data_IF_646738844492
#
_entry.id   IF_646738844492
#
_cell.length_a   1.000
_cell.length_b   1.000
_cell.length_c   1.000
_cell.angle_alpha   90.00
_cell.angle_beta   90.00
_cell.angle_gamma   90.00
#
_symmetry.space_group_name_H-M   'P 1'
#
loop_
_entity.id
_entity.type
_entity.pdbx_description
1 polymer ?
#
# COMPACT_ATOMS: atom_id res chain seq x y z
N UNK A 1 -39.92 16.24 21.49
CA UNK A 1 -39.21 17.29 22.20
C UNK A 1 -38.86 18.21 21.66
N UNK A 2 -38.51 19.22 22.95
CA UNK A 2 -38.43 20.49 22.28
C UNK A 2 -37.23 21.14 22.77
N UNK A 3 -36.10 21.68 22.28
CA UNK A 3 -35.10 22.38 22.67
C UNK A 3 -35.08 23.60 22.78
N UNK A 4 -34.46 24.81 23.50
CA UNK A 4 -35.45 26.29 23.17
C UNK A 4 -36.28 26.60 21.84
N UNK A 5 -37.25 25.71 23.00
CA UNK A 5 -39.03 26.26 22.11
C UNK A 5 -39.27 25.29 20.80
N UNK A 6 -38.12 25.12 20.14
CA UNK A 6 -38.17 24.08 19.00
C UNK A 6 -38.68 23.05 18.71
N UNK A 7 -39.74 22.07 18.60
CA UNK A 7 -39.47 21.16 18.30
C UNK A 7 -38.07 20.08 17.21
N UNK A 8 -37.91 19.56 18.03
CA UNK A 8 -36.92 18.45 17.61
C UNK A 8 -37.58 17.84 16.38
N UNK A 9 -36.65 17.48 15.17
CA UNK A 9 -37.26 17.04 14.17
C UNK A 9 -36.79 15.43 14.42
N UNK A 10 -38.24 14.54 14.36
CA UNK A 10 -37.41 12.90 14.12
C UNK A 10 -37.10 12.40 12.48
N UNK A 11 -36.23 11.74 12.80
CA UNK A 11 -35.54 11.52 11.46
C UNK A 11 -35.05 10.28 11.96
N UNK A 12 -35.19 9.58 10.58
CA UNK A 12 -34.81 8.02 10.41
C UNK A 12 -33.00 8.33 10.22
N UNK A 13 -32.57 8.88 10.02
CA UNK A 13 -30.79 9.50 10.09
C UNK A 13 -30.38 10.49 10.47
N UNK A 14 -29.06 10.92 10.77
CA UNK A 14 -28.80 12.09 11.33
C UNK A 14 -27.36 12.14 11.03
N UNK A 15 -26.67 13.48 10.72
CA UNK A 15 -25.37 13.44 10.44
C UNK A 15 -24.83 14.73 10.79
N UNK A 16 -23.78 13.97 11.99
CA UNK A 16 -23.38 15.10 13.07
C UNK A 16 -21.22 14.44 12.77
N UNK A 17 -20.79 16.11 12.14
CA UNK A 17 -19.64 16.01 11.44
C UNK A 17 -19.26 15.08 10.65
N UNK A 18 -19.97 15.12 9.72
CA UNK A 18 -20.01 14.46 8.61
C UNK A 18 -20.33 12.54 8.95
N UNK A 19 -20.62 12.19 10.29
CA UNK A 19 -20.75 10.97 10.32
C UNK A 19 -22.44 10.44 10.33
N UNK A 20 -23.16 9.54 9.57
CA UNK A 20 -24.24 9.37 10.14
C UNK A 20 -24.83 8.50 11.26
N UNK A 21 -25.69 8.87 11.48
CA UNK A 21 -26.21 7.69 12.78
C UNK A 21 -27.82 7.21 12.57
N UNK A 22 -27.75 6.25 13.19
CA UNK A 22 -29.05 5.72 13.03
C UNK A 22 -29.84 5.82 14.55
N UNK A 23 -30.98 4.95 14.63
CA UNK A 23 -31.50 4.54 15.61
C UNK A 23 -31.11 3.55 16.94
N UNK A 24 -29.53 2.78 16.34
CA UNK A 24 -28.62 1.98 16.68
C UNK A 24 -27.18 2.50 17.17
N UNK A 25 -27.00 3.78 16.58
CA UNK A 25 -25.35 4.65 16.72
C UNK A 25 -25.12 4.97 15.37
N UNK A 26 -23.84 4.47 15.10
CA UNK A 26 -22.96 5.20 13.85
C UNK A 26 -23.98 3.81 12.66
N UNK A 27 -24.45 4.90 11.08
CA UNK A 27 -24.81 3.68 9.96
C UNK A 27 -22.94 3.48 9.59
N UNK A 28 -22.66 2.67 9.89
CA UNK A 28 -21.42 1.96 9.33
C UNK A 28 -22.12 1.88 7.74
N UNK A 29 -22.37 1.15 7.09
CA UNK A 29 -22.90 0.93 5.99
C UNK A 29 -23.33 2.43 5.06
N UNK A 30 -23.97 3.41 5.48
CA UNK A 30 -23.95 4.68 5.24
C UNK A 30 -22.70 5.49 5.30
N UNK A 31 -21.99 5.54 6.07
CA UNK A 31 -20.86 6.05 6.51
C UNK A 31 -19.43 4.73 5.27
N UNK A 32 -19.69 4.26 4.94
CA UNK A 32 -18.33 3.32 3.98
C UNK A 32 -19.15 3.93 2.83
N UNK A 33 -20.28 3.84 2.28
CA UNK A 33 -20.33 4.27 1.00
C UNK A 33 -20.27 5.36 0.47
N UNK A 34 -20.70 6.50 1.32
CA UNK A 34 -20.38 7.67 1.31
C UNK A 34 -18.83 7.95 1.48
N UNK A 35 -18.14 7.80 2.38
CA UNK A 35 -16.59 7.26 2.13
C UNK A 35 -15.74 7.15 0.46
N UNK A 36 -15.97 5.70 0.10
CA UNK A 36 -16.05 5.26 -0.97
C UNK A 36 -16.22 6.16 -2.13
N UNK A 37 -17.59 6.52 -2.15
CA UNK A 37 -17.80 7.54 -3.30
C UNK A 37 -17.37 8.45 -2.87
N UNK A 38 -16.99 9.54 -1.99
CA UNK A 38 -15.75 10.91 -2.04
C UNK A 38 -14.44 10.43 -2.42
N UNK A 39 -13.66 9.12 -2.17
CA UNK A 39 -12.79 9.16 -2.19
C UNK A 39 -12.34 8.81 -3.79
N UNK A 40 -13.58 7.54 -4.40
CA UNK A 40 -13.66 7.43 -5.53
C UNK A 40 -13.57 8.54 -6.58
N UNK A 41 -14.75 9.64 -6.62
CA UNK A 41 -14.55 11.03 -6.94
C UNK A 41 -13.66 11.81 -7.07
N UNK A 42 -12.89 11.60 -5.86
CA UNK A 42 -11.73 12.56 -5.67
C UNK A 42 -10.29 12.27 -6.42
N UNK A 43 -10.61 10.56 -6.57
CA UNK A 43 -9.23 10.30 -7.42
C UNK A 43 -10.01 10.09 -8.77
N UNK A 44 -10.83 9.98 -9.23
CA UNK A 44 -11.56 10.39 -10.75
C UNK A 44 -11.16 11.73 -10.98
N UNK A 45 -11.26 12.74 -10.24
CA UNK A 45 -10.86 14.28 -10.29
C UNK A 45 -9.46 14.34 -10.92
N UNK A 46 -8.65 13.87 -10.16
CA UNK A 46 -7.19 13.81 -10.08
C UNK A 46 -6.66 13.28 -11.63
N UNK A 47 -7.38 12.00 -11.96
CA UNK A 47 -6.74 11.71 -13.34
C UNK A 47 -7.45 12.33 -14.22
N UNK A 48 -8.80 12.75 -14.27
CA UNK A 48 -9.00 14.10 -14.56
C UNK A 48 -8.46 15.04 -15.44
N UNK A 49 -7.58 15.80 -14.40
CA UNK A 49 -6.69 16.80 -14.09
C UNK A 49 -4.97 16.18 -14.85
N UNK A 50 -5.09 15.13 -15.05
CA UNK A 50 -3.68 14.40 -15.95
C UNK A 50 -2.74 13.80 -14.82
N UNK A 51 -3.10 13.60 -13.66
CA UNK A 51 -2.39 13.30 -12.01
C UNK A 51 -2.39 11.66 -12.40
N UNK A 52 -2.46 11.08 -13.11
CA UNK A 52 -1.97 9.63 -13.61
C UNK A 52 -0.21 9.47 -14.28
N UNK A 53 -0.40 7.53 -14.03
CA UNK A 53 1.16 7.88 -14.34
C UNK A 53 1.66 7.95 -15.76
N UNK A 54 1.08 8.49 -16.55
CA UNK A 54 2.10 8.81 -17.70
C UNK A 54 1.88 10.14 -17.89
N UNK A 55 1.01 11.04 -17.07
CA UNK A 55 1.35 12.75 -17.19
C UNK A 55 2.32 13.15 -15.82
N UNK A 56 2.26 12.51 -14.93
CA UNK A 56 3.09 13.35 -13.44
C UNK A 56 3.86 11.96 -13.34
N UNK A 57 3.96 10.80 -13.86
CA UNK A 57 4.39 9.64 -13.39
C UNK A 57 3.81 9.16 -11.98
N UNK A 58 4.49 7.40 -12.04
CA UNK A 58 3.73 6.72 -11.15
C UNK A 58 3.80 6.77 -9.60
N UNK A 59 4.89 7.19 -9.02
CA UNK A 59 4.94 7.70 -7.94
C UNK A 59 4.26 8.58 -7.13
N UNK A 60 4.10 10.20 -7.70
CA UNK A 60 3.50 11.37 -7.70
C UNK A 60 2.07 11.35 -7.04
N UNK A 61 1.95 10.27 -8.19
CA UNK A 61 0.04 10.01 -8.30
C UNK A 61 -0.11 8.93 -6.95
N UNK A 62 0.91 8.05 -6.46
CA UNK A 62 0.50 6.87 -5.54
C UNK A 62 0.41 7.72 -4.32
N UNK A 63 1.42 8.92 -4.00
CA UNK A 63 1.23 9.76 -3.26
C UNK A 63 0.78 10.70 -3.31
N UNK A 64 0.09 11.00 -3.80
CA UNK A 64 -1.56 12.31 -4.21
C UNK A 64 -2.71 11.25 -3.81
N UNK A 65 -2.92 9.71 -3.64
CA UNK A 65 -3.83 9.05 -3.45
C UNK A 65 -3.46 8.88 -2.13
N UNK A 66 -2.34 8.60 -1.30
CA UNK A 66 -1.86 8.29 0.02
C UNK A 66 -2.09 9.87 0.78
N UNK A 67 -2.22 10.62 -0.04
CA UNK A 67 -2.02 12.17 0.83
C UNK A 67 -3.36 12.84 1.17
N UNK A 68 -4.32 12.47 -0.07
CA UNK A 68 -5.29 13.54 -0.35
C UNK A 68 -6.58 12.41 -0.79
N UNK A 69 -6.52 11.05 -0.98
CA UNK A 69 -7.44 10.01 -1.30
C UNK A 69 -8.17 9.34 -0.25
N UNK A 70 -6.70 8.79 0.56
CA UNK A 70 -6.97 7.62 1.22
C UNK A 70 -7.59 8.69 2.64
N UNK A 71 -7.30 9.54 3.20
CA UNK A 71 -8.11 10.09 4.20
C UNK A 71 -9.55 10.53 4.09
N UNK A 72 -9.54 10.57 3.03
CA UNK A 72 -11.48 10.50 2.75
C UNK A 72 -12.09 9.37 3.20
N UNK A 73 -11.56 7.88 2.53
CA UNK A 73 -12.03 6.69 3.13
C UNK A 73 -11.68 6.62 4.96
N UNK A 74 -10.82 6.82 5.17
CA UNK A 74 -10.10 6.78 6.68
C UNK A 74 -10.77 7.86 7.47
N UNK A 75 -11.67 8.17 7.09
CA UNK A 75 -12.43 9.27 8.27
C UNK A 75 -13.71 8.66 8.59
N UNK A 76 -13.68 8.49 10.27
CA UNK A 76 -14.56 7.60 10.52
C UNK A 76 -14.56 6.46 10.76
N UNK A 77 -13.60 6.03 10.32
CA UNK A 77 -13.27 4.40 10.09
C UNK A 77 -12.87 3.74 11.54
N UNK A 78 -12.00 4.92 12.47
CA UNK A 78 -11.33 4.64 13.43
C UNK A 78 -12.20 4.90 14.83
N UNK A 79 -13.48 4.70 15.05
CA UNK A 79 -14.39 4.52 15.96
C UNK A 79 -15.56 3.74 15.44
N UNK A 80 -15.58 3.21 14.14
CA UNK A 80 -16.88 2.02 13.74
C UNK A 80 -16.20 1.08 13.67
N UNK A 81 -17.26 0.15 14.31
CA UNK A 81 -16.86 -1.20 14.17
C UNK A 81 -17.54 -1.89 13.28
N UNK A 82 -16.57 -2.54 12.27
CA UNK A 82 -17.03 -2.72 10.71
C UNK A 82 -16.85 -4.30 10.37
N UNK A 83 -17.91 -4.80 9.70
CA UNK A 83 -17.73 -5.99 9.75
C UNK A 83 -16.53 -6.15 8.15
N UNK A 84 -16.26 -7.65 8.15
CA UNK A 84 -15.87 -8.39 7.05
C UNK A 84 -16.11 -7.66 5.52
N UNK A 85 -17.42 -7.91 5.11
CA UNK A 85 -17.83 -7.17 4.10
C UNK A 85 -17.77 -5.59 3.96
N UNK A 86 -17.59 -5.00 5.29
CA UNK A 86 -17.37 -3.36 5.07
C UNK A 86 -16.11 -3.69 4.20
N UNK A 87 -15.10 -4.09 5.33
CA UNK A 87 -13.86 -3.99 4.51
C UNK A 87 -13.16 -4.61 3.42
N UNK A 88 -14.10 -5.38 3.04
CA UNK A 88 -13.77 -5.70 1.56
C UNK A 88 -14.04 -4.62 0.57
N UNK A 89 -15.42 -4.05 0.42
CA UNK A 89 -16.20 -2.91 -0.05
C UNK A 89 -15.00 -1.59 0.07
N UNK A 90 -14.25 -1.40 1.00
CA UNK A 90 -13.07 -0.26 1.36
C UNK A 90 -11.75 -0.89 0.54
N UNK A 91 -11.38 -2.16 0.68
CA UNK A 91 -10.26 -2.87 -0.33
C UNK A 91 -10.66 -2.36 -1.59
N UNK A 92 -11.63 -2.77 -2.16
CA UNK A 92 -12.21 -2.86 -3.38
C UNK A 92 -12.24 -1.42 -3.89
N UNK A 93 -12.39 -0.41 -3.17
CA UNK A 93 -12.76 1.14 -3.27
C UNK A 93 -11.08 1.46 -3.56
N UNK A 94 -10.00 0.95 -2.60
CA UNK A 94 -9.20 1.45 -2.40
C UNK A 94 -8.24 1.25 -3.76
N UNK A 95 -8.44 -0.63 -4.19
CA UNK A 95 -7.90 -0.88 -5.13
C UNK A 95 -8.79 -0.32 -7.07
N UNK A 96 -9.75 -0.18 -6.42
CA UNK A 96 -10.46 1.35 -7.62
C UNK A 96 -9.36 2.08 -8.02
N UNK A 97 -8.91 2.93 -6.40
CA UNK A 97 -8.29 4.13 -7.05
C UNK A 97 -7.26 3.94 -7.88
N UNK A 98 -6.05 2.31 -7.06
CA UNK A 98 -4.81 2.06 -7.27
C UNK A 98 -5.14 2.37 -8.89
N UNK A 99 -6.13 1.61 -9.42
CA UNK A 99 -5.93 1.22 -10.96
C UNK A 99 -6.46 2.72 -11.60
N UNK A 100 -6.97 3.83 -11.22
CA UNK A 100 -6.83 4.90 -11.96
C UNK A 100 -5.70 5.57 -12.21
N UNK A 101 -4.90 5.21 -11.05
CA UNK A 101 -3.15 5.76 -10.98
C UNK A 101 -2.83 5.05 -12.05
N UNK A 102 -2.61 4.49 -12.75
CA UNK A 102 -2.31 3.19 -13.58
C UNK A 102 -3.10 3.68 -15.14
N UNK A 103 -4.02 5.01 -14.99
CA UNK A 103 -4.47 5.19 -16.08
C UNK A 103 -5.53 4.00 -16.78
N UNK A 104 -5.86 3.59 -16.00
CA UNK A 104 -7.09 2.09 -15.88
C UNK A 104 -8.31 2.26 -14.92
N UNK A 105 -9.47 2.30 -15.88
CA UNK A 105 -10.57 2.23 -15.10
C UNK A 105 -10.76 1.31 -14.48
N UNK A 106 -11.51 2.13 -12.87
CA UNK A 106 -11.80 0.99 -11.62
C UNK A 106 -12.36 -0.06 -11.73
N UNK A 107 -12.99 -0.48 -12.65
CA UNK A 107 -14.03 -1.29 -12.82
C UNK A 107 -12.71 -2.79 -13.77
N UNK A 108 -11.99 -2.39 -14.42
CA UNK A 108 -11.21 -3.09 -15.24
C UNK A 108 -10.30 -4.39 -14.34
N UNK A 109 -10.73 -6.04 -14.84
CA UNK A 109 -9.95 -6.57 -14.11
C UNK A 109 -8.72 -6.17 -14.15
N UNK A 110 -7.66 -6.15 -12.72
CA UNK A 110 -6.43 -5.65 -13.11
C UNK A 110 -5.62 -6.25 -11.84
N UNK A 111 -4.73 -6.09 -11.32
CA UNK A 111 -4.46 -6.25 -10.19
C UNK A 111 -3.06 -5.34 -10.17
N UNK A 112 -3.51 -5.05 -8.59
CA UNK A 112 -3.06 -3.56 -8.00
C UNK A 112 -2.09 -4.04 -6.90
N UNK A 113 -1.51 -5.12 -6.43
CA UNK A 113 -0.98 -5.43 -5.63
C UNK A 113 0.65 -4.98 -5.82
N UNK A 114 1.38 -5.01 -6.96
CA UNK A 114 2.62 -4.74 -7.02
C UNK A 114 2.77 -3.45 -6.82
N UNK A 115 1.97 -2.37 -7.25
CA UNK A 115 2.06 -0.96 -7.11
C UNK A 115 1.50 -0.60 -5.55
N UNK A 116 0.71 -1.10 -5.12
CA UNK A 116 0.28 -1.12 -3.83
C UNK A 116 1.78 -1.16 -2.72
N UNK A 117 2.75 -2.53 -3.19
CA UNK A 117 3.88 -2.64 -2.27
C UNK A 117 4.84 -1.97 -2.75
N UNK A 118 5.17 -1.46 -4.43
CA UNK A 118 5.92 -0.45 -4.21
C UNK A 118 6.48 0.59 -3.76
N UNK A 119 4.79 1.01 -3.85
CA UNK A 119 4.53 2.36 -2.99
C UNK A 119 4.30 2.26 -1.31
N UNK A 120 4.29 1.19 -0.87
CA UNK A 120 3.82 0.86 0.81
C UNK A 120 2.69 0.90 1.79
N UNK A 121 1.96 0.50 0.61
CA UNK A 121 0.54 0.96 0.81
C UNK A 121 -0.21 0.07 1.60
N UNK A 122 -0.62 -0.04 2.50
CA UNK A 122 -1.27 -1.80 3.51
C UNK A 122 -2.41 -1.63 2.74
N UNK A 123 -3.00 -3.24 2.95
CA UNK A 123 -4.39 -3.44 2.53
C UNK A 123 -5.43 -2.23 3.51
N UNK A 124 -7.07 -2.61 2.50
CA UNK A 124 -7.85 -1.59 4.32
C UNK A 124 -7.75 -2.50 5.76
N UNK A 125 -7.91 -3.53 5.27
CA UNK A 125 -8.00 -4.37 6.33
C UNK A 125 -6.62 -4.31 7.51
N UNK A 126 -5.65 -4.12 6.84
CA UNK A 126 -4.65 -3.66 8.01
C UNK A 126 -4.50 -1.86 8.25
N UNK A 127 -5.35 -1.14 7.72
CA UNK A 127 -5.52 0.02 7.75
C UNK A 127 -6.61 0.69 8.67
N UNK A 128 -7.87 -0.35 8.91
CA UNK A 128 -8.37 0.07 9.81
C UNK A 128 -8.46 -0.91 10.90
N UNK A 129 -7.53 -1.62 11.05
CA UNK A 129 -6.79 -2.22 12.22
C UNK A 129 -6.20 -1.08 12.91
N UNK A 130 -4.98 -0.27 12.11
CA UNK A 130 -4.23 0.41 12.67
C UNK A 130 -5.00 1.63 13.08
N UNK A 131 -5.73 2.06 12.26
CA UNK A 131 -6.80 3.53 12.63
C UNK A 131 -7.54 3.65 14.02
N UNK A 132 -8.58 1.81 14.28
CA UNK A 132 -8.93 1.57 15.34
C UNK A 132 -7.72 1.06 16.84
N UNK A 133 -6.99 1.02 16.75
CA UNK A 133 -5.68 0.83 17.60
C UNK A 133 -5.43 1.88 17.99
N UNK A 134 -5.17 2.73 16.96
CA UNK A 134 -4.23 4.19 17.22
C UNK A 134 -5.51 4.75 18.03
N UNK A 135 -6.41 4.81 17.52
CA UNK A 135 -7.55 5.33 18.69
C UNK A 135 -7.70 4.58 20.12
N UNK A 136 -8.19 3.53 20.19
CA UNK A 136 -8.32 3.06 21.02
C UNK A 136 -6.85 2.93 22.56
N UNK A 137 -6.02 3.31 21.99
CA UNK A 137 -4.49 3.53 22.71
C UNK A 137 -4.49 4.97 23.01
N UNK A 138 -4.47 5.65 22.43
CA UNK A 138 -5.15 6.98 22.57
C UNK A 138 -6.37 7.02 23.65
N UNK A 139 -7.56 6.49 23.75
CA UNK A 139 -8.49 6.49 24.73
C UNK A 139 -8.67 6.00 25.82
N UNK A 140 -7.39 5.17 26.15
CA UNK A 140 -6.81 4.61 27.21
C UNK A 140 -5.80 6.11 28.21
N UNK A 141 -4.96 6.37 27.29
CA UNK A 141 -4.45 7.22 28.14
C UNK A 141 -4.81 8.18 27.86
N UNK A 142 -5.87 9.14 27.63
CA UNK A 142 -6.22 10.61 27.93
C UNK A 142 -6.61 11.06 29.85
N UNK A 143 -6.12 12.17 29.70
CA UNK A 143 -5.83 12.56 31.09
C UNK A 143 -7.55 12.25 31.76
N UNK A 144 -7.72 12.41 32.72
CA UNK A 144 -9.21 12.46 34.13
C UNK A 144 -10.00 13.79 33.56
N UNK A 145 -9.26 14.99 33.10
CA UNK A 145 -9.64 16.23 32.49
C UNK A 145 -10.25 16.22 31.11
N UNK A 146 -10.20 15.22 30.43
CA UNK A 146 -11.04 15.08 29.09
C UNK A 146 -12.59 14.35 29.33
N UNK A 147 -13.39 15.30 28.50
CA UNK A 147 -14.77 14.83 28.68
C UNK A 147 -14.71 13.28 28.37
N UNK A 148 -14.16 12.95 27.21
CA UNK A 148 -14.17 11.25 27.03
C UNK A 148 -13.83 10.81 28.11
N UNK A 149 -12.96 11.19 28.76
CA UNK A 149 -12.45 9.86 30.19
C UNK A 149 -13.25 10.03 30.99
N UNK A 150 -13.89 11.16 31.44
CA UNK A 150 -14.94 11.49 32.24
C UNK A 150 -16.07 10.51 32.06
N UNK A 151 -16.77 10.58 30.42
CA UNK A 151 -17.45 9.78 30.06
C UNK A 151 -17.71 8.65 30.38
N UNK A 152 -16.42 8.13 29.92
CA UNK A 152 -15.94 6.63 30.12
C UNK A 152 -15.63 5.88 31.92
N UNK A 153 -15.24 7.18 33.23
CA UNK A 153 -15.33 6.94 33.97
C UNK A 153 -16.87 6.66 34.72
N UNK A 154 -17.76 7.78 34.44
CA UNK A 154 -18.87 7.72 34.73
C UNK A 154 -19.62 6.02 34.15
N UNK A 155 -19.44 6.27 33.04
CA UNK A 155 -20.20 4.57 32.40
C UNK A 155 -19.67 3.41 33.33
N UNK A 156 -18.87 3.30 33.70
CA UNK A 156 -18.06 2.25 34.08
C UNK A 156 -18.62 1.97 36.04
N UNK A 157 -19.37 3.14 36.14
CA UNK A 157 -19.88 3.33 37.27
C UNK A 157 -21.74 2.90 37.17
N UNK A 158 -22.16 3.09 36.05
CA UNK A 158 -23.48 2.69 35.66
C UNK A 158 -24.26 1.72 35.27
N UNK A 159 -22.78 -0.04 35.69
CA UNK A 159 -22.85 -1.12 35.24
C UNK A 159 -23.21 -1.27 33.51
N UNK A 160 -23.24 -0.71 32.60
CA UNK A 160 -23.26 -1.40 31.29
C UNK A 160 -23.38 -0.10 30.07
N UNK A 161 -22.14 0.48 29.75
CA UNK A 161 -21.68 1.56 28.57
C UNK A 161 -20.48 1.22 27.82
N UNK A 162 -20.08 0.49 28.02
CA UNK A 162 -18.07 0.19 27.43
C UNK A 162 -18.47 -0.70 26.16
N UNK A 163 -19.57 -1.08 25.63
CA UNK A 163 -19.59 -2.48 24.80
C UNK A 163 -18.62 -1.71 23.49
N UNK A 164 -18.98 -0.44 23.15
CA UNK A 164 -18.52 0.07 22.07
C UNK A 164 -16.77 -0.44 21.72
N UNK A 165 -16.55 0.51 22.65
CA UNK A 165 -14.63 0.39 22.99
C UNK A 165 -14.51 -0.50 23.10
N UNK A 166 -15.12 -1.33 23.78
CA UNK A 166 -14.65 -2.74 24.26
C UNK A 166 -14.62 -3.67 23.37
N UNK A 167 -15.56 -3.48 22.04
CA UNK A 167 -15.70 -4.43 20.88
C UNK A 167 -14.61 -3.57 20.34
N UNK A 168 -14.34 -2.70 19.88
CA UNK A 168 -13.33 -2.37 19.07
C UNK A 168 -11.77 -2.63 19.52
N UNK A 169 -12.07 -2.94 20.81
CA UNK A 169 -10.51 -2.92 21.66
C UNK A 169 -10.56 -4.74 21.56
N UNK A 170 -11.37 -5.46 21.81
CA UNK A 170 -11.32 -7.03 21.95
C UNK A 170 -11.07 -7.80 20.63
N UNK A 171 -11.77 -6.86 19.87
CA UNK A 171 -11.78 -7.51 17.83
C UNK A 171 -10.60 -7.04 16.95
N UNK A 172 -9.77 -5.62 17.68
CA UNK A 172 -8.68 -5.91 17.21
C UNK A 172 -7.11 -6.44 17.09
N UNK A 173 -6.89 -6.96 16.21
CA UNK A 173 -5.98 -8.09 16.50
C UNK A 173 -4.26 -6.78 16.71
N UNK A 174 -4.21 -5.54 16.11
CA UNK A 174 -2.81 -5.36 17.10
C UNK A 174 -3.40 -4.66 17.94
N UNK A 175 -4.18 -4.34 19.13
CA UNK A 175 -4.23 -4.07 20.16
C UNK A 175 -3.94 -5.24 21.22
N UNK A 176 -4.61 -6.44 21.18
CA UNK A 176 -4.10 -7.20 21.56
C UNK A 176 -2.44 -7.79 21.64
N UNK A 177 -2.02 -7.76 20.34
CA UNK A 177 -0.31 -7.57 20.39
C UNK A 177 -0.08 -6.58 21.05
N UNK A 178 -0.28 -5.43 21.23
CA UNK A 178 0.40 -4.78 22.07
C UNK A 178 0.08 -4.82 23.19
N UNK A 179 -0.91 -5.26 23.60
CA UNK A 179 -0.81 -5.81 25.07
C UNK A 179 0.22 -7.30 25.61
N UNK A 180 0.14 -7.74 24.66
CA UNK A 180 1.40 -9.11 25.08
C UNK A 180 2.90 -8.07 24.72
N UNK A 181 2.94 -7.45 23.79
CA UNK A 181 4.11 -6.24 23.62
C UNK A 181 4.83 -5.78 25.48
N UNK A 182 3.80 -5.02 25.71
CA UNK A 182 3.58 -4.00 26.78
C UNK A 182 4.00 -5.08 28.00
N UNK A 183 3.25 -6.44 27.70
CA UNK A 183 4.05 -7.66 29.25
C UNK A 183 5.27 -7.85 28.97
N UNK A 184 6.54 -7.58 27.70
CA UNK A 184 7.27 -8.27 27.26
C UNK A 184 8.58 -8.02 28.76
N UNK A 185 9.20 -8.36 28.64
CA UNK A 185 10.56 -8.21 29.56
C UNK A 185 11.68 -7.28 28.99
N UNK A 186 11.52 -6.74 27.40
CA UNK A 186 12.33 -6.23 27.06
C UNK A 186 11.20 -5.39 26.08
N UNK A 187 10.46 -4.73 26.41
CA UNK A 187 9.25 -3.45 25.85
C UNK A 187 9.99 -2.66 24.65
N UNK A 188 9.78 -2.70 23.28
CA UNK A 188 10.34 -1.48 22.07
C UNK A 188 10.39 -0.39 22.86
N UNK A 189 11.32 0.59 23.03
CA UNK A 189 10.93 2.09 23.06
C UNK A 189 9.48 2.71 22.88
N UNK A 190 9.06 2.86 21.09
CA UNK A 190 7.99 2.62 20.24
C UNK A 190 7.09 1.57 20.29
N UNK A 191 6.21 1.34 21.94
CA UNK A 191 5.52 -0.09 21.49
C UNK A 191 4.19 0.10 20.57
N UNK A 192 3.54 1.52 19.81
CA UNK A 192 2.91 1.57 19.17
C UNK A 192 3.48 1.37 17.45
N UNK A 193 4.36 2.47 17.34
CA UNK A 193 5.14 1.98 15.84
C UNK A 193 5.70 0.12 16.12
N UNK A 194 5.93 -0.16 16.77
CA UNK A 194 6.62 -1.42 16.64
C UNK A 194 5.23 -2.56 16.47
N UNK A 195 3.90 -2.25 16.86
CA UNK A 195 3.06 -2.90 16.81
C UNK A 195 2.74 -3.02 15.88
N UNK A 196 2.39 -1.91 15.12
CA UNK A 196 2.04 -1.69 13.71
C UNK A 196 2.91 -2.09 12.76
N UNK A 197 4.39 -1.71 12.60
CA UNK A 197 5.32 -2.64 11.96
C UNK A 197 5.35 -4.15 11.82
N UNK A 198 5.41 -4.66 12.62
CA UNK A 198 4.93 -6.07 12.99
C UNK A 198 3.91 -6.51 11.93
N UNK A 199 2.89 -6.05 12.40
CA UNK A 199 1.63 -6.36 11.54
C UNK A 199 1.34 -5.80 10.23
N UNK A 200 1.87 -4.74 9.78
CA UNK A 200 2.13 -4.83 7.98
C UNK A 200 3.38 -5.42 7.79
N UNK A 201 4.83 -6.15 8.83
CA UNK A 201 5.14 -7.04 7.83
C UNK A 201 4.94 -8.47 7.67
N UNK A 202 3.80 -8.83 8.54
CA UNK A 202 2.92 -10.24 8.73
C UNK A 202 2.11 -10.18 7.23
N UNK A 203 1.92 -8.95 6.87
CA UNK A 203 1.27 -9.04 5.83
C UNK A 203 1.65 -8.96 4.65
N UNK A 204 3.31 -8.42 4.69
CA UNK A 204 4.34 -8.28 3.65
C UNK A 204 4.31 -9.70 3.31
N UNK A 205 4.86 -10.59 3.98
CA UNK A 205 5.53 -12.15 4.05
C UNK A 205 4.78 -12.77 3.69
N UNK A 206 3.34 -12.72 4.17
CA UNK A 206 1.62 -13.58 3.48
C UNK A 206 1.91 -13.34 1.89
N UNK A 207 2.08 -11.99 1.69
CA UNK A 207 2.28 -11.38 0.02
C UNK A 207 3.22 -11.99 -0.63
N UNK A 208 4.46 -12.10 -0.22
CA UNK A 208 5.70 -12.68 -0.90
C UNK A 208 5.16 -14.38 -1.24
N UNK A 209 5.01 -14.85 -0.13
CA UNK A 209 4.48 -16.00 -0.35
C UNK A 209 3.15 -16.66 -0.96
N UNK A 210 2.21 -15.73 -1.04
CA UNK A 210 1.24 -16.02 -2.02
C UNK A 210 1.61 -15.41 -3.40
N UNK A 211 2.09 -14.18 -3.49
CA UNK A 211 2.41 -14.00 -4.80
C UNK A 211 4.00 -13.93 -5.76
N UNK A 212 4.25 -14.36 -6.57
CA UNK A 212 5.73 -14.60 -7.42
C UNK A 212 6.33 -13.32 -7.99
N UNK A 213 5.31 -12.45 -8.25
CA UNK A 213 5.95 -11.19 -8.56
C UNK A 213 6.24 -10.18 -7.12
N UNK A 214 5.27 -10.20 -6.16
CA UNK A 214 6.25 -10.03 -4.69
C UNK A 214 6.82 -10.69 -4.08
N UNK A 215 7.53 -12.08 -4.26
CA UNK A 215 8.84 -12.51 -4.11
C UNK A 215 10.20 -12.24 -4.77
N UNK A 216 9.77 -11.46 -5.57
CA UNK A 216 10.93 -11.26 -6.23
C UNK A 216 11.50 -10.37 -5.76
N UNK A 217 10.47 -9.35 -5.14
CA UNK A 217 10.35 -7.89 -4.45
C UNK A 217 11.50 -7.93 -3.36
N UNK A 218 12.08 -7.15 -2.70
CA UNK A 218 13.12 -6.90 -1.83
C UNK A 218 12.39 -7.27 -0.77
N UNK A 219 12.73 -8.24 0.27
CA UNK A 219 12.75 -8.39 1.52
C UNK A 219 12.07 -7.47 2.86
N UNK A 220 12.48 -6.42 3.03
CA UNK A 220 12.14 -5.54 3.41
C UNK A 220 10.99 -4.45 3.12
N UNK A 221 9.85 -3.81 3.56
CA UNK A 221 8.61 -2.93 3.57
C UNK A 221 9.17 -1.50 3.66
N UNK A 222 9.45 -1.18 2.39
CA UNK A 222 9.49 0.44 1.83
C UNK A 222 9.19 0.91 0.39
N UNK A 223 9.37 2.13 0.55
CA UNK A 223 8.85 2.75 -0.87
C UNK A 223 10.08 2.46 -1.79
N UNK A 224 9.79 1.49 -2.52
CA UNK A 224 10.61 1.19 -3.90
C UNK A 224 11.76 1.93 -3.94
N UNK A 225 12.77 2.15 -4.75
CA UNK A 225 13.65 3.16 -5.20
C UNK A 225 13.18 3.50 -6.34
N UNK A 226 12.96 3.01 -7.15
CA UNK A 226 12.30 3.12 -8.52
C UNK A 226 11.64 4.00 -8.66
N UNK A 227 11.26 3.91 -7.69
CA UNK A 227 9.43 5.15 -7.25
C UNK A 227 10.00 6.85 -7.36
N UNK A 228 11.61 7.00 -6.81
CA UNK A 228 11.82 8.30 -6.36
C UNK A 228 13.06 8.39 -6.88
N UNK A 229 14.10 7.72 -7.02
CA UNK A 229 15.53 7.94 -8.08
C UNK A 229 15.27 8.51 -9.13
N UNK A 230 16.33 9.33 -9.27
CA UNK A 230 16.56 9.84 -10.58
C UNK A 230 16.57 9.48 -12.05
N UNK A 231 15.45 9.11 -12.48
CA UNK A 231 15.54 9.05 -13.85
C UNK A 231 14.37 9.22 -14.73
N UNK A 232 15.05 9.26 -16.67
CA UNK A 232 14.72 9.65 -17.26
C UNK A 232 13.21 8.65 -17.16
N UNK A 233 12.14 9.81 -17.51
CA UNK A 233 10.35 9.17 -17.64
C UNK A 233 10.35 7.49 -18.18
N UNK A 234 10.41 7.61 -19.33
CA UNK A 234 11.08 6.36 -20.29
C UNK A 234 11.63 5.17 -19.28
N UNK A 235 12.98 5.20 -19.10
CA UNK A 235 13.72 4.23 -17.99
C UNK A 235 12.68 3.99 -16.76
N UNK A 236 12.44 4.46 -16.29
CA UNK A 236 11.53 4.82 -14.83
C UNK A 236 9.90 3.69 -15.16
N UNK A 237 9.79 3.95 -16.51
CA UNK A 237 8.35 3.43 -16.85
C UNK A 237 9.00 2.14 -17.30
N UNK A 238 10.00 1.81 -17.79
CA UNK A 238 10.47 -0.23 -17.78
C UNK A 238 11.12 -0.45 -16.94
N UNK A 239 11.36 0.13 -16.07
CA UNK A 239 11.93 -0.33 -14.82
C UNK A 239 10.15 -0.91 -13.48
N UNK A 240 9.69 0.12 -13.81
CA UNK A 240 8.57 -0.12 -12.93
C UNK A 240 7.51 -1.64 -14.08
N UNK A 241 7.49 -1.57 -15.12
CA UNK A 241 7.15 -2.23 -15.93
C UNK A 241 7.54 -3.81 -15.85
N UNK A 242 8.81 -3.97 -15.50
CA UNK A 242 9.42 -5.23 -15.44
C UNK A 242 8.66 -5.72 -13.59
N UNK A 243 9.08 -4.62 -12.51
CA UNK A 243 8.64 -5.08 -11.19
C UNK A 243 7.20 -5.36 -11.62
N UNK A 244 6.21 -5.01 -12.45
CA UNK A 244 5.20 -4.96 -12.65
C UNK A 244 4.82 -6.86 -13.54
N UNK A 245 5.68 -7.36 -14.08
CA UNK A 245 5.52 -7.96 -15.17
C UNK A 245 4.88 -7.93 -16.36
N UNK A 246 5.03 -6.90 -16.58
CA UNK A 246 4.61 -6.68 -17.84
C UNK A 246 5.86 -5.94 -19.19
N UNK A 247 7.24 -6.43 -19.14
CA UNK A 247 8.02 -6.69 -19.51
C UNK A 247 8.72 -7.50 -19.18
N UNK A 248 8.54 -8.70 -20.37
CA UNK A 248 8.57 -8.80 -21.36
C UNK A 248 7.33 -8.79 -21.45
N UNK A 249 6.68 -8.42 -22.94
CA UNK A 249 5.41 -7.89 -23.13
C UNK A 249 4.09 -9.10 -22.91
N UNK A 250 3.25 -8.37 -22.33
CA UNK A 250 1.89 -9.34 -21.67
C UNK A 250 0.88 -8.93 -23.16
N UNK A 251 0.25 -9.46 -24.06
CA UNK A 251 0.68 -11.18 -24.31
C UNK A 251 2.17 -11.55 -24.58
N UNK A 252 2.66 -12.73 -24.14
CA UNK A 252 4.47 -13.01 -24.79
C UNK A 252 4.31 -13.29 -26.16
N UNK A 253 5.32 -12.42 -26.60
CA UNK A 253 5.86 -12.28 -28.32
C UNK A 253 6.92 -13.26 -28.12
N UNK A 254 7.48 -13.27 -29.69
CA UNK A 254 8.68 -13.48 -29.99
C UNK A 254 9.63 -12.74 -29.79
N UNK A 255 10.64 -13.20 -29.48
CA UNK A 255 11.64 -12.24 -29.01
C UNK A 255 12.28 -12.13 -30.40
N UNK A 256 13.27 -11.52 -30.32
CA UNK A 256 13.87 -11.44 -32.06
C UNK A 256 14.89 -12.03 -31.95
N UNK A 257 15.29 -13.02 -30.79
CA UNK A 257 16.80 -13.70 -31.16
C UNK A 257 15.67 -15.38 -31.79
N UNK A 258 14.66 -15.28 -32.27
CA UNK A 258 13.62 -16.42 -32.67
C UNK A 258 13.19 -17.46 -31.51
N UNK A 259 13.19 -17.02 -30.03
CA UNK A 259 12.58 -17.64 -29.03
C UNK A 259 10.95 -17.29 -29.33
N UNK A 260 10.06 -18.44 -29.71
CA UNK A 260 8.48 -18.42 -28.86
C UNK A 260 7.94 -17.52 -28.27
N UNK A 261 8.61 -17.90 -27.34
CA UNK A 261 8.14 -17.67 -25.89
C UNK A 261 9.12 -16.85 -25.40
N UNK A 262 9.23 -15.25 -25.38
CA UNK A 262 10.34 -14.77 -24.42
C UNK A 262 9.60 -14.60 -22.94
N UNK A 263 9.79 -15.16 -22.37
CA UNK A 263 9.80 -14.81 -20.79
C UNK A 263 10.90 -14.24 -19.96
N UNK A 264 10.60 -13.80 -18.70
CA UNK A 264 11.99 -13.38 -17.99
C UNK A 264 12.61 -14.15 -17.89
N UNK A 265 12.62 -15.52 -18.19
CA UNK A 265 13.52 -16.59 -17.78
C UNK A 265 14.28 -17.02 -19.19
N UNK A 266 13.90 -16.41 -20.34
CA UNK A 266 14.34 -16.27 -21.59
C UNK A 266 15.28 -15.78 -21.62
N UNK A 267 15.32 -14.35 -20.85
CA UNK A 267 15.88 -13.25 -20.76
C UNK A 267 17.67 -13.93 -20.04
N UNK A 268 17.09 -14.32 -18.95
CA UNK A 268 19.01 -14.89 -18.12
C UNK A 268 19.81 -15.09 -19.63
N UNK A 269 19.33 -16.28 -20.89
CA UNK A 269 19.84 -17.34 -21.64
C UNK A 269 19.92 -16.34 -23.37
N UNK A 270 19.08 -15.68 -23.31
CA UNK A 270 18.89 -14.43 -24.74
C UNK A 270 20.26 -14.52 -25.10
N UNK A 271 21.06 -14.86 -26.39
CA UNK A 271 22.54 -14.89 -26.70
C UNK A 271 22.21 -13.38 -27.30
N UNK A 272 21.60 -12.33 -27.66
CA UNK A 272 21.36 -11.45 -28.04
C UNK A 272 21.72 -10.46 -26.84
N UNK A 273 21.07 -10.51 -25.54
CA UNK A 273 21.25 -9.41 -24.61
C UNK A 273 22.54 -10.45 -23.54
N UNK A 274 22.86 -11.45 -23.58
CA UNK A 274 24.05 -12.08 -22.57
C UNK A 274 24.98 -11.05 -22.77
N UNK A 275 25.81 -10.68 -24.00
CA UNK A 275 26.91 -9.44 -24.03
C UNK A 275 26.98 -8.34 -22.60
N UNK A 276 25.49 -7.84 -22.52
CA UNK A 276 25.16 -7.13 -22.17
C UNK A 276 24.80 -6.95 -20.60
N UNK A 277 24.09 -8.39 -20.43
CA UNK A 277 23.96 -9.12 -18.83
C UNK A 277 25.55 -9.24 -18.08
N UNK A 278 26.04 -9.70 -19.16
CA UNK A 278 27.83 -10.18 -18.47
C UNK A 278 28.54 -8.76 -18.12
N UNK A 279 28.55 -7.54 -18.74
CA UNK A 279 29.02 -6.32 -18.74
C UNK A 279 28.39 -5.70 -17.26
N UNK A 280 26.91 -5.89 -17.39
CA UNK A 280 26.26 -5.49 -16.30
C UNK A 280 26.93 -5.95 -14.66
N UNK A 281 26.64 -7.67 -15.03
CA UNK A 281 27.42 -8.72 -14.20
C UNK A 281 28.96 -7.58 -13.63
N UNK A 282 29.68 -7.86 -14.60
CA UNK A 282 31.09 -7.47 -14.05
C UNK A 282 31.14 -5.85 -13.49
N UNK A 283 30.07 -4.90 -14.08
CA UNK A 283 30.24 -3.54 -13.21
C UNK A 283 29.25 -3.78 -11.86
N UNK A 284 28.72 -4.52 -11.38
CA UNK A 284 28.36 -4.81 -10.48
C UNK A 284 28.76 -5.56 -9.17
N UNK A 285 29.85 -6.39 -9.34
CA UNK A 285 30.15 -7.61 -9.13
C UNK A 285 29.75 -8.78 -9.06
N UNK A 286 30.27 -9.96 -7.80
CA UNK A 286 29.87 -11.17 -7.93
C UNK A 286 28.33 -10.85 -7.03
N UNK A 287 27.38 -11.57 -7.85
CA UNK A 287 26.22 -12.10 -6.81
C UNK A 287 26.12 -13.44 -6.47
N UNK A 288 26.16 -13.32 -5.11
CA UNK A 288 26.24 -14.78 -4.37
C UNK A 288 25.47 -15.88 -5.16
N UNK A 289 26.25 -17.08 -5.31
CA UNK A 289 26.04 -18.01 -5.75
C UNK A 289 24.39 -18.08 -5.57
N UNK A 290 23.12 -17.76 -6.75
CA UNK A 290 21.97 -18.13 -6.23
C UNK A 290 21.63 -19.34 -6.72
N UNK A 291 21.45 -19.65 -5.34
CA UNK A 291 20.63 -20.69 -4.95
C UNK A 291 19.41 -20.58 -5.63
N UNK A 292 18.93 -21.37 -6.98
CA UNK A 292 17.88 -20.88 -7.51
C UNK A 292 16.55 -20.61 -7.00
N UNK A 293 16.02 -19.49 -7.12
CA UNK A 293 15.49 -19.36 -9.43
C UNK A 293 15.56 -17.23 -8.94
N UNK A 294 16.16 -16.77 -8.13
CA UNK A 294 16.57 -15.07 -8.47
C UNK A 294 16.73 -15.29 -9.92
N UNK A 295 15.90 -14.30 -10.20
CA UNK A 295 16.18 -13.01 -11.92
C UNK A 295 17.50 -11.86 -11.45
N UNK A 296 18.53 -12.26 -12.18
CA UNK A 296 20.26 -11.61 -12.19
C UNK A 296 18.90 -9.64 -11.62
N UNK A 297 18.38 -9.46 -12.80
CA UNK A 297 18.08 -8.54 -12.44
C UNK A 297 16.95 -7.95 -11.31
N UNK A 298 16.18 -8.75 -10.89
CA UNK A 298 15.43 -8.72 -9.84
C UNK A 298 16.27 -8.05 -8.54
N UNK A 299 17.63 -9.24 -8.48
CA UNK A 299 18.50 -9.22 -7.30
C UNK A 299 19.15 -7.70 -7.29
N UNK A 300 19.64 -7.26 -8.73
CA UNK A 300 19.95 -5.98 -8.78
C UNK A 300 19.17 -4.68 -8.09
N UNK A 301 17.73 -5.23 -8.80
CA UNK A 301 16.89 -3.92 -8.46
C UNK A 301 16.43 -3.99 -6.80
N UNK A 302 16.21 -4.80 -6.10
CA UNK A 302 16.34 -5.30 -4.89
C UNK A 302 17.32 -4.45 -4.11
N UNK A 303 18.93 -4.49 -4.49
CA UNK A 303 19.87 -3.85 -3.56
C UNK A 303 19.92 -2.64 -4.19
N UNK A 304 18.67 -1.72 -5.07
CA UNK A 304 18.95 -0.01 -5.50
C UNK A 304 19.22 0.74 -4.11
N UNK A 305 19.78 1.12 -4.22
CA UNK A 305 20.54 2.67 -2.72
C UNK A 305 19.02 3.35 -2.96
N UNK A 306 18.60 3.60 -1.35
CA UNK A 306 17.55 4.68 -1.11
C UNK A 306 17.43 5.94 -0.92
N UNK A 307 19.30 6.55 -1.19
CA UNK A 307 19.61 7.40 -1.42
C UNK A 307 20.17 7.76 -2.70
N UNK A 308 20.08 8.59 -3.43
CA UNK A 308 20.84 9.14 -4.62
C UNK A 308 22.34 9.15 -4.52
N UNK A 309 22.40 10.04 -3.56
CA UNK A 309 24.06 10.09 -3.08
C UNK A 309 25.21 9.10 -3.26
N UNK A 310 23.92 7.40 -2.89
CA UNK A 310 25.04 6.14 -2.78
C UNK A 310 24.98 5.81 -4.70
N UNK A 311 24.30 6.22 -5.32
CA UNK A 311 24.23 5.93 -6.75
C UNK A 311 25.70 6.53 -7.43
N UNK A 312 26.58 7.67 -6.78
CA UNK A 312 27.64 7.94 -6.67
C UNK A 312 28.94 6.92 -6.26
N UNK A 313 28.74 5.79 -6.04
CA UNK A 313 30.10 5.15 -5.06
C UNK A 313 30.28 4.27 -6.54
N UNK A 314 30.82 3.98 -6.60
CA UNK A 314 32.11 2.99 -7.59
C UNK A 314 31.18 2.16 -8.25
N UNK A 315 30.44 1.43 -7.96
CA UNK A 315 29.68 0.47 -7.80
C UNK A 315 28.49 0.23 -8.73
N UNK A 316 27.89 1.76 -8.05
CA UNK A 316 26.78 1.72 -8.95
C UNK A 316 26.41 3.00 -10.30
N UNK A 317 27.70 4.06 -10.24
CA UNK A 317 28.24 4.48 -11.15
C UNK A 317 28.45 3.65 -12.77
N UNK A 318 28.88 2.75 -12.73
CA UNK A 318 29.05 1.36 -13.73
C UNK A 318 28.07 0.91 -14.20
N UNK A 319 27.62 0.19 -12.69
CA UNK A 319 25.94 -0.87 -13.00
C UNK A 319 24.95 0.07 -13.21
N UNK A 320 24.71 1.11 -12.74
CA UNK A 320 22.78 1.76 -13.31
C UNK A 320 23.32 1.88 -14.29
N UNK A 321 24.04 2.79 -15.34
CA UNK A 321 23.79 2.82 -17.08
C UNK A 321 23.73 1.35 -17.50
N UNK A 322 24.40 0.77 -17.04
CA UNK A 322 24.69 -0.92 -17.53
C UNK A 322 22.88 -1.41 -17.48
N UNK A 323 22.46 -1.28 -16.24
CA UNK A 323 20.97 -1.92 -15.80
C UNK A 323 19.99 -1.31 -16.78
N UNK A 324 19.92 0.29 -17.07
CA UNK A 324 19.10 1.08 -17.70
C UNK A 324 19.36 0.49 -19.28
N UNK A 325 20.70 -0.05 -19.93
CA UNK A 325 21.15 -0.17 -21.08
C UNK A 325 20.30 -1.78 -21.45
N UNK A 326 20.21 -2.76 -20.17
CA UNK A 326 19.94 -4.28 -19.83
C UNK A 326 18.44 -3.98 -20.38
N UNK A 327 17.82 -3.61 -19.95
CA UNK A 327 16.08 -2.85 -19.71
C UNK A 327 15.83 -2.50 -21.14
N UNK A 328 16.52 -1.87 -21.39
CA UNK A 328 15.83 -1.19 -22.90
C UNK A 328 16.22 -2.21 -23.81
N UNK A 329 17.10 -3.08 -23.85
CA UNK A 329 17.18 -4.01 -24.61
C UNK A 329 16.19 -4.96 -24.86
N UNK A 330 16.24 -5.46 -23.63
CA UNK A 330 14.59 -6.04 -23.21
C UNK A 330 13.62 -5.85 -23.83
N UNK A 331 13.60 -4.43 -23.48
CA UNK A 331 12.37 -3.85 -24.03
C UNK A 331 11.91 -3.88 -25.69
N UNK A 332 13.31 -3.78 -26.62
CA UNK A 332 13.20 -3.41 -27.83
C UNK A 332 12.77 -5.19 -28.23
N UNK A 333 14.08 -6.44 -27.75
CA UNK A 333 13.97 -7.35 -28.26
C UNK A 333 12.04 -8.05 -27.62
N UNK A 334 11.80 -7.49 -26.75
CA UNK A 334 10.03 -8.27 -26.76
C UNK A 334 9.08 -7.81 -27.73
N UNK A 335 9.63 -6.76 -28.00
CA UNK A 335 8.32 -5.93 -28.82
C UNK A 335 8.98 -5.73 -30.64
N UNK A 336 9.11 -6.94 -31.19
CA UNK A 336 9.09 -7.12 -32.74
C UNK A 336 7.34 -7.23 -32.94
#
# INVERSE_FOLDING_TARGET
YRLYTKTIPMVKTFKYLGIPFNQFGIDSDLLINQRITKATGSMALLRQLGIQQYGVGLWPVLRAYRTFVRPGMDYGIAISTLSQVQIDKLDKAQKGCIKMTLNRNAKTPFSTIVPMVMANIPSMKIRTGTLQFKFVTRLQNLPVSTLVKSIKLSFLWSKNPDEHWKKLSTRNQFYQRYNKLKKSSKPPNDLISATIQQKRDEEFKLLKDKFKTISCMRDIRVVEPIMYLELPSKDRHRMIKWRMHWLPSYPIKTCRCGEINATREHYKICPRLQPLLLKLLDHYGTIPDLKHPVQPLDYILNNLPRNEVVLGNKRWIKAWPALIRVLREINFLSHA
#
